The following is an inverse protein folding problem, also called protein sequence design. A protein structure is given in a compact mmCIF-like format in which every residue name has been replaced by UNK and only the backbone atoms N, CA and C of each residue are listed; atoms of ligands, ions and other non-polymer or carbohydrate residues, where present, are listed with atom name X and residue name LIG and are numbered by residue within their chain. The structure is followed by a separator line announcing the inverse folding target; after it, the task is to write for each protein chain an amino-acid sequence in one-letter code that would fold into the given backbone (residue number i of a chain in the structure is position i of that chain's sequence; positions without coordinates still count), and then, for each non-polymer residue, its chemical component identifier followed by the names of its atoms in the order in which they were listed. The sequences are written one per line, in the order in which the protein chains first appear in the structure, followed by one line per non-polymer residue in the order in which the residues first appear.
data_IF_157448048415
#
_entry.id   IF_157448048415
#
_cell.length_a   1.000
_cell.length_b   1.000
_cell.length_c   1.000
_cell.angle_alpha   90.00
_cell.angle_beta   90.00
_cell.angle_gamma   90.00
#
_symmetry.space_group_name_H-M   'P 1'
#
loop_
_entity.id
_entity.type
_entity.pdbx_description
1 polymer ?
#
# COMPACT_ATOMS: atom_id res chain seq x y z
N UNK A 1 -2.25 4.47 17.93
CA UNK A 1 -1.67 3.57 18.43
C UNK A 1 -1.01 2.36 17.52
N UNK A 2 0.46 2.06 17.71
CA UNK A 2 0.95 1.05 17.40
C UNK A 2 1.46 -0.02 18.49
N UNK A 3 1.23 -1.32 18.21
CA UNK A 3 2.01 -1.67 19.07
C UNK A 3 3.14 -2.42 18.45
N UNK A 4 4.56 -2.82 19.07
CA UNK A 4 5.68 -3.49 19.18
C UNK A 4 6.14 -4.93 19.85
N UNK A 5 6.87 -5.41 19.30
CA UNK A 5 7.07 -6.93 20.01
C UNK A 5 8.08 -6.52 21.52
N UNK A 6 8.81 -5.67 21.13
CA UNK A 6 9.98 -4.60 22.56
C UNK A 6 10.81 -5.76 23.11
N UNK A 7 11.95 -5.24 23.13
CA UNK A 7 13.11 -6.21 23.09
C UNK A 7 13.24 -6.94 24.76
N UNK A 8 11.90 -6.33 25.96
CA UNK A 8 11.91 -6.71 27.10
C UNK A 8 10.78 -8.12 27.46
N UNK A 9 10.33 -8.02 25.89
CA UNK A 9 9.03 -9.23 25.55
C UNK A 9 8.00 -8.78 26.07
N UNK A 10 7.51 -7.88 26.54
CA UNK A 10 6.46 -7.21 26.53
C UNK A 10 6.41 -5.73 25.39
N UNK A 11 5.20 -5.56 24.51
CA UNK A 11 5.18 -5.03 23.70
C UNK A 11 4.98 -3.53 23.75
N UNK A 12 5.41 -2.85 23.18
CA UNK A 12 5.73 -1.09 23.30
C UNK A 12 5.01 -0.42 22.79
N UNK A 13 3.86 0.28 22.98
CA UNK A 13 2.93 1.19 22.39
C UNK A 13 3.47 2.50 21.75
N UNK A 14 3.73 2.64 20.53
CA UNK A 14 4.04 3.73 19.52
C UNK A 14 2.86 4.65 19.86
N UNK A 15 2.88 5.96 19.93
CA UNK A 15 1.56 7.18 19.82
C UNK A 15 2.02 8.34 18.67
N UNK A 16 1.35 8.19 18.00
CA UNK A 16 1.37 8.92 16.77
C UNK A 16 0.45 10.35 17.07
N UNK A 17 0.82 11.69 16.79
CA UNK A 17 -0.02 12.13 17.08
C UNK A 17 -0.82 12.78 15.72
N UNK A 18 -1.67 13.25 15.82
CA UNK A 18 -2.60 13.80 14.58
C UNK A 18 -1.46 14.88 13.48
N UNK A 19 -1.01 15.55 14.27
CA UNK A 19 -0.52 16.58 13.32
C UNK A 19 0.92 16.26 12.38
N UNK A 20 1.63 15.10 13.37
CA UNK A 20 2.60 14.27 12.68
C UNK A 20 1.92 13.32 11.91
N UNK A 21 0.98 12.77 11.98
CA UNK A 21 0.17 11.67 10.76
C UNK A 21 -0.48 12.66 9.25
N UNK A 22 -0.97 13.91 9.90
CA UNK A 22 -1.42 15.27 9.23
C UNK A 22 0.19 15.39 7.96
N UNK A 23 1.44 15.74 8.53
CA UNK A 23 2.30 16.04 7.97
C UNK A 23 2.82 14.97 6.77
N UNK A 24 2.83 13.68 7.58
CA UNK A 24 3.26 12.42 6.52
C UNK A 24 2.09 12.30 5.36
N UNK A 25 0.90 12.39 5.83
CA UNK A 25 0.18 12.60 4.80
C UNK A 25 0.42 13.33 3.48
N UNK A 26 0.47 14.51 3.86
CA UNK A 26 1.13 15.88 3.31
C UNK A 26 1.72 15.28 2.03
N UNK A 27 2.57 14.62 2.81
CA UNK A 27 3.97 14.15 1.98
C UNK A 27 3.80 13.18 1.05
N UNK A 28 2.79 12.40 1.71
CA UNK A 28 3.08 10.87 0.92
C UNK A 28 2.06 11.14 -0.10
N UNK A 29 1.20 12.22 -0.37
CA UNK A 29 0.20 12.39 -1.48
C UNK A 29 1.26 12.70 -2.80
N UNK A 30 2.50 13.57 -2.67
CA UNK A 30 3.11 14.18 -3.72
C UNK A 30 4.53 12.61 -3.54
N UNK A 31 4.92 11.84 -3.22
CA UNK A 31 5.76 10.73 -2.65
C UNK A 31 5.12 9.88 -3.54
N UNK A 32 3.83 9.42 -3.29
CA UNK A 32 3.11 7.93 -3.93
C UNK A 32 2.02 8.30 -4.86
N UNK A 33 2.40 9.40 -5.74
CA UNK A 33 1.51 9.97 -6.81
C UNK A 33 0.08 9.13 -6.91
N UNK A 34 1.09 7.89 -7.30
CA UNK A 34 -0.23 6.33 -8.25
C UNK A 34 -1.35 5.94 -6.96
N UNK A 35 -0.95 6.14 -5.56
CA UNK A 35 -1.74 5.97 -4.60
C UNK A 35 -2.91 7.09 -4.49
N UNK A 36 -3.42 8.07 -4.53
CA UNK A 36 -3.80 9.17 -4.77
C UNK A 36 -5.09 8.85 -5.13
N UNK A 37 -5.31 7.93 -5.86
CA UNK A 37 -5.83 7.53 -6.83
C UNK A 37 -7.24 6.29 -6.20
N UNK A 38 -6.96 4.70 -6.40
CA UNK A 38 -7.16 3.54 -5.87
C UNK A 38 -6.36 3.20 -5.29
N UNK A 39 -6.74 2.63 -3.94
CA UNK A 39 -5.62 1.62 -3.64
C UNK A 39 -6.73 0.46 -3.22
N UNK A 40 -5.64 -0.65 -2.93
CA UNK A 40 -6.19 -2.21 -2.46
C UNK A 40 -5.64 -2.27 -0.99
N UNK A 41 -6.35 -2.39 0.22
CA UNK A 41 -5.95 -2.45 1.59
C UNK A 41 -6.04 -4.08 1.55
N UNK A 42 -5.09 -4.87 1.55
CA UNK A 42 -4.95 -6.32 2.35
C UNK A 42 -4.08 -6.83 3.27
N UNK A 43 -3.27 -5.22 4.28
CA UNK A 43 -2.82 -5.83 5.17
C UNK A 43 -3.63 -5.59 6.61
N UNK A 44 -2.59 -6.42 7.64
CA UNK A 44 -3.95 -6.23 8.86
C UNK A 44 -3.60 -4.34 9.50
N UNK A 45 -4.81 -4.05 9.84
CA UNK A 45 -4.90 -2.66 10.51
C UNK A 45 -3.77 -2.66 11.58
N UNK A 46 -3.02 -3.50 11.76
CA UNK A 46 -2.00 -3.36 13.14
C UNK A 46 -0.60 -2.61 12.57
N UNK A 47 -0.14 -2.82 11.57
CA UNK A 47 1.01 -3.00 10.87
C UNK A 47 1.03 -0.90 10.10
N UNK A 48 1.93 -0.46 10.36
CA UNK A 48 2.13 0.68 10.11
C UNK A 48 1.94 1.30 8.32
N UNK A 49 2.15 0.59 7.33
CA UNK A 49 2.49 0.28 6.05
C UNK A 49 1.12 0.52 5.60
N UNK A 50 -0.25 -0.15 6.20
CA UNK A 50 -1.62 0.15 6.24
C UNK A 50 -2.02 1.50 6.36
N UNK A 51 -1.12 2.38 7.21
CA UNK A 51 -1.52 3.98 7.20
C UNK A 51 -1.40 4.84 6.12
N UNK A 52 -0.28 4.07 4.97
CA UNK A 52 -0.19 4.84 3.93
C UNK A 52 -1.10 4.21 2.93
N UNK A 53 -0.75 3.19 2.70
CA UNK A 53 -2.88 2.52 1.65
C UNK A 53 -3.66 3.12 1.52
N UNK A 54 -4.05 3.18 3.24
CA UNK A 54 -5.64 3.53 3.80
C UNK A 54 -5.80 5.28 3.50
N UNK A 55 -4.27 5.98 4.34
CA UNK A 55 -4.78 7.36 3.96
C UNK A 55 -4.59 8.19 2.94
N UNK A 56 -3.53 7.65 2.40
CA UNK A 56 -2.87 8.77 1.03
C UNK A 56 -4.37 8.89 0.17
N UNK A 57 -5.22 7.75 -0.13
CA UNK A 57 -5.88 7.94 -1.28
C UNK A 57 -7.31 8.45 -0.62
N UNK A 58 -7.72 8.28 0.67
CA UNK A 58 -8.94 8.91 1.58
C UNK A 58 -9.33 10.42 1.49
N UNK A 59 -7.25 11.09 1.81
CA UNK A 59 -6.74 12.02 2.02
C UNK A 59 -7.05 13.20 0.76
N UNK A 60 -6.55 12.31 -0.30
CA UNK A 60 -6.83 12.81 -1.50
C UNK A 60 -8.60 13.03 -2.41
N UNK A 61 -9.29 12.30 -2.21
CA UNK A 61 -10.73 12.34 -2.35
C UNK A 61 -10.46 10.82 -3.27
N UNK A 62 -10.04 10.27 -3.25
CA UNK A 62 -9.57 8.62 -3.78
C UNK A 62 -10.03 7.37 -2.42
N UNK A 63 -10.54 6.47 -3.23
CA UNK A 63 -11.15 5.02 -2.90
C UNK A 63 -10.05 4.36 -2.47
N UNK A 64 -10.60 3.52 -1.23
CA UNK A 64 -9.80 2.31 -0.71
C UNK A 64 -10.60 1.12 -1.05
N UNK A 65 -10.32 0.13 -1.41
CA UNK A 65 -10.91 -1.42 -1.77
C UNK A 65 -10.31 -2.56 -0.36
N UNK A 66 -11.15 -2.97 0.08
CA UNK A 66 -10.65 -4.03 1.38
C UNK A 66 -10.55 -5.62 0.69
N UNK A 67 -9.78 -5.82 0.25
CA UNK A 67 -9.05 -7.50 0.33
C UNK A 67 -9.20 -7.77 1.70
N UNK A 68 -10.27 -8.40 2.07
CA UNK A 68 -10.62 -8.87 3.79
C UNK A 68 -9.45 -10.85 3.29
N UNK A 69 -9.04 -11.13 2.55
CA UNK A 69 -9.11 -12.84 2.12
C UNK A 69 -8.09 -12.48 0.98
N UNK A 70 -6.56 -12.66 1.28
CA UNK A 70 -5.92 -13.19 0.55
C UNK A 70 -5.88 -14.54 -0.90
N UNK A 71 -6.80 -14.98 -0.34
CA UNK A 71 -7.46 -16.36 -1.03
C UNK A 71 -7.98 -15.88 -2.67
N UNK A 72 -8.28 -15.14 -2.79
CA UNK A 72 -8.91 -14.35 -4.27
C UNK A 72 -7.78 -13.14 -4.75
N UNK A 73 -7.48 -13.69 -5.69
CA UNK A 73 -6.87 -12.72 -6.96
C UNK A 73 -7.59 -11.77 -6.91
N UNK A 74 -7.01 -10.16 -6.16
CA UNK A 74 -8.01 -9.32 -6.97
C UNK A 74 -7.98 -8.70 -8.24
N UNK A 75 -9.28 -8.49 -8.48
CA UNK A 75 -9.85 -8.77 -9.95
C UNK A 75 -9.02 -7.71 -10.50
N UNK A 76 -7.91 -7.43 -11.12
CA UNK A 76 -7.38 -6.05 -11.88
C UNK A 76 -8.48 -5.35 -12.24
N UNK A 77 -9.38 -6.52 -13.39
CA UNK A 77 -10.10 -6.03 -14.39
C UNK A 77 -11.18 -5.18 -13.82
N UNK A 78 -11.30 -5.57 -12.62
CA UNK A 78 -12.57 -4.51 -11.69
C UNK A 78 -11.98 -3.20 -11.04
N UNK A 79 -10.78 -2.78 -11.98
CA UNK A 79 -10.19 -1.30 -11.10
C UNK A 79 -10.11 -0.94 -13.08
N UNK A 80 -10.38 -1.39 -13.71
CA UNK A 80 -10.06 -1.16 -14.99
C UNK A 80 -10.13 0.40 -15.50
N UNK A 81 -11.19 1.40 -14.92
CA UNK A 81 -11.35 2.60 -15.17
C UNK A 81 -10.62 3.63 -14.39
N UNK A 82 -9.62 2.77 -13.58
CA UNK A 82 -8.95 3.46 -12.73
C UNK A 82 -7.51 3.35 -12.93
N UNK A 83 -6.55 4.53 -12.90
CA UNK A 83 -5.22 3.73 -13.70
C UNK A 83 -4.24 3.25 -12.59
N UNK A 84 -4.23 1.73 -12.65
CA UNK A 84 -3.97 1.03 -12.04
C UNK A 84 -2.30 0.99 -12.23
N UNK A 85 -1.39 2.05 -11.73
CA UNK A 85 -0.36 1.83 -12.03
C UNK A 85 0.84 0.78 -11.99
N UNK A 86 0.70 -0.01 -13.06
CA UNK A 86 1.70 -1.14 -12.65
C UNK A 86 3.46 -0.68 -12.26
N UNK A 87 4.03 -1.34 -11.35
CA UNK A 87 5.49 -1.17 -10.71
C UNK A 87 5.93 -1.84 -11.51
N UNK A 88 6.99 -1.30 -12.55
CA UNK A 88 8.10 -2.20 -13.07
C UNK A 88 8.90 -3.27 -12.76
N UNK A 89 9.18 -3.50 -13.41
CA UNK A 89 10.50 -4.82 -12.68
C UNK A 89 11.82 -4.46 -12.10
N UNK A 90 12.43 -3.54 -12.82
CA UNK A 90 13.65 -2.19 -12.52
C UNK A 90 12.75 -1.99 -10.74
N UNK A 91 11.73 -1.01 -11.02
CA UNK A 91 11.29 -0.72 -9.46
C UNK A 91 11.05 -1.94 -8.69
N UNK A 92 10.68 -2.84 -8.86
CA UNK A 92 10.92 -4.20 -7.77
C UNK A 92 12.22 -4.38 -7.37
N UNK A 93 13.17 -4.02 -7.75
CA UNK A 93 14.54 -4.35 -7.27
C UNK A 93 15.42 -3.59 -6.84
N UNK A 94 14.60 -2.54 -5.95
CA UNK A 94 14.93 -0.76 -5.29
C UNK A 94 14.20 -1.19 -4.37
N UNK A 95 14.68 -1.42 -3.17
CA UNK A 95 14.00 -1.64 -1.94
C UNK A 95 13.42 -0.15 -1.31
N UNK A 96 14.41 0.69 -1.45
CA UNK A 96 14.13 2.01 -1.00
C UNK A 96 13.61 3.22 -1.67
N UNK A 97 12.96 2.88 -3.41
CA UNK A 97 11.86 3.61 -4.09
C UNK A 97 10.62 4.03 -3.40
N UNK A 98 10.10 5.37 -3.66
CA UNK A 98 9.02 5.58 -3.46
C UNK A 98 7.91 4.53 -4.24
N UNK A 99 8.05 4.27 -5.21
CA UNK A 99 7.59 3.23 -6.03
C UNK A 99 7.60 1.81 -5.66
N UNK A 100 9.03 1.41 -5.17
CA UNK A 100 8.95 -0.10 -4.30
C UNK A 100 8.07 0.15 -3.30
N UNK A 101 8.27 1.08 -2.31
CA UNK A 101 6.75 0.94 -1.27
C UNK A 101 5.75 1.29 -1.71
N UNK A 102 5.35 1.69 -2.62
CA UNK A 102 3.89 1.83 -3.17
C UNK A 102 3.67 -0.06 -3.93
N UNK A 103 4.40 -0.41 -4.40
CA UNK A 103 4.33 -1.91 -4.90
C UNK A 103 4.20 -2.69 -3.55
N UNK A 104 4.81 -2.35 -2.52
CA UNK A 104 4.65 -3.38 -1.18
C UNK A 104 2.97 -3.43 -0.62
N UNK A 105 2.61 -2.10 -1.08
CA UNK A 105 0.95 -1.51 -0.89
C UNK A 105 0.10 -1.51 -1.56
N UNK A 106 0.42 -1.89 -2.78
CA UNK A 106 -0.75 -1.75 -3.91
C UNK A 106 -0.53 -2.80 -4.92
N UNK A 107 0.35 -3.94 -5.16
CA UNK A 107 0.29 -4.42 -5.88
C UNK A 107 -0.45 -6.33 -6.03
N UNK A 108 -1.83 -6.25 -6.24
CA UNK A 108 -2.44 -7.75 -6.30
C UNK A 108 -1.54 -8.48 -7.11
N UNK A 109 -1.04 -9.60 -6.78
CA UNK A 109 0.07 -10.68 -7.81
C UNK A 109 -0.76 -11.21 -8.70
N UNK A 110 -0.36 -10.52 -9.50
CA UNK A 110 -1.27 -10.77 -10.90
C UNK A 110 0.39 -11.73 -11.75
N UNK A 111 1.01 -13.33 -10.95
CA UNK A 111 2.25 -13.11 -12.33
C UNK A 111 1.42 -14.02 -13.52
N UNK A 112 1.32 -12.78 -14.76
CA UNK A 112 1.07 -13.38 -15.91
C UNK A 112 2.06 -13.49 -16.62
N UNK A 113 2.43 -15.08 -16.25
CA UNK A 113 3.35 -15.80 -16.99
C UNK A 113 3.24 -15.89 -18.22
N UNK A 114 3.58 -15.15 -18.97
CA UNK A 114 3.28 -15.29 -20.75
C UNK A 114 4.37 -16.70 -20.62
N UNK A 115 3.44 -18.02 -20.94
CA UNK A 115 3.81 -18.73 -21.78
C UNK A 115 4.33 -18.77 -23.01
N UNK A 116 5.36 -18.59 -23.09
CA UNK A 116 5.54 -18.25 -24.94
C UNK A 116 5.48 -19.73 -25.45
N UNK A 117 4.25 -19.70 -26.44
CA UNK A 117 4.51 -21.14 -26.67
C UNK A 117 4.53 -20.34 -28.29
N UNK A 118 5.78 -21.61 -28.52
CA UNK A 118 6.64 -21.65 -30.04
C UNK A 118 5.16 -22.83 -30.37
#
# INVERSE_FOLDING_TARGET
MIYTSGSTGRPKGVVIEHHALATYLHRARSTYSAMTGVTVLHSPLAFDLTITALWTPLTAGGTVHLALTLTEPVPVERYAGHSVTAVTDEERRSPWSARHAAYMIYTPASKSRTRNRA
#
